data_IF_712010770897
#
_entry.id   IF_712010770897
#
_cell.length_a   1.000
_cell.length_b   1.000
_cell.length_c   1.000
_cell.angle_alpha   90.00
_cell.angle_beta   90.00
_cell.angle_gamma   90.00
#
_symmetry.space_group_name_H-M   'P 1'
#
loop_
_entity.id
_entity.type
_entity.pdbx_description
1 polymer ?
#
# COMPACT_ATOMS: atom_id res chain seq x y z
N UNK A 1 12.00 6.37 1.25
CA UNK A 1 12.25 4.92 1.48
C UNK A 1 11.40 4.12 1.05
N UNK A 2 11.28 3.17 0.23
CA UNK A 2 10.21 2.35 -0.45
C UNK A 2 9.79 0.96 0.73
N UNK A 3 8.58 2.00 1.23
CA UNK A 3 7.83 1.39 1.99
C UNK A 3 7.43 -0.31 1.78
N UNK A 4 7.57 -0.53 0.44
CA UNK A 4 6.86 -1.74 -0.43
C UNK A 4 8.39 -3.07 -0.46
N UNK A 5 9.65 -2.26 -0.07
CA UNK A 5 10.57 -3.35 0.75
C UNK A 5 10.64 -3.08 1.99
N UNK A 6 10.21 -2.85 2.76
CA UNK A 6 9.51 -2.89 4.22
C UNK A 6 8.95 -4.35 4.99
N UNK A 7 9.34 -4.77 6.00
CA UNK A 7 8.42 -5.66 6.41
C UNK A 7 6.99 -5.41 7.08
N UNK A 8 6.11 -5.99 6.48
CA UNK A 8 5.07 -5.12 7.42
C UNK A 8 4.73 -6.30 8.45
N UNK A 9 3.93 -6.14 9.49
CA UNK A 9 3.25 -6.59 10.31
C UNK A 9 2.27 -7.61 9.76
N UNK A 10 1.35 -6.55 9.65
CA UNK A 10 -0.06 -7.05 9.05
C UNK A 10 0.41 -8.21 7.55
N UNK A 11 1.12 -8.05 7.31
CA UNK A 11 1.47 -8.83 5.93
C UNK A 11 2.27 -10.63 6.57
N UNK A 12 2.34 -10.61 7.84
CA UNK A 12 2.92 -11.40 8.93
C UNK A 12 4.37 -11.05 8.43
N UNK A 13 4.88 -10.24 9.02
CA UNK A 13 6.22 -9.89 8.47
C UNK A 13 6.99 -9.99 7.48
N UNK A 14 6.10 -10.21 6.18
CA UNK A 14 6.81 -10.07 5.10
C UNK A 14 6.68 -8.61 4.20
N UNK A 15 7.48 -8.36 3.37
CA UNK A 15 7.28 -7.10 2.42
C UNK A 15 6.44 -7.09 1.45
N UNK A 16 5.92 -5.84 0.98
CA UNK A 16 4.50 -6.00 -0.06
C UNK A 16 5.15 -6.54 -1.18
N UNK A 17 6.25 -6.05 -1.47
CA UNK A 17 7.00 -6.80 -2.77
C UNK A 17 6.57 -8.47 -2.88
N UNK A 18 6.68 -8.73 -1.61
CA UNK A 18 6.74 -10.21 -1.54
C UNK A 18 5.26 -11.11 -0.96
N UNK A 19 4.31 -10.31 -0.35
CA UNK A 19 3.15 -10.35 -0.59
C UNK A 19 2.34 -10.94 -1.61
N UNK A 20 2.32 -9.75 -2.14
CA UNK A 20 1.82 -9.79 -3.89
C UNK A 20 1.91 -10.98 -4.70
N UNK A 21 2.96 -11.55 -4.45
CA UNK A 21 3.41 -12.76 -5.28
C UNK A 21 2.33 -14.07 -5.00
N UNK A 22 1.61 -13.89 -3.84
CA UNK A 22 0.36 -14.87 -3.26
C UNK A 22 -0.98 -14.09 -3.77
N UNK A 23 -2.14 -15.17 -3.61
CA UNK A 23 -3.43 -14.43 -4.29
C UNK A 23 -3.92 -13.79 -2.54
N UNK A 24 -3.63 -14.34 -1.38
CA UNK A 24 -4.05 -13.94 -0.25
C UNK A 24 -3.02 -13.13 0.02
N UNK A 25 -1.86 -12.65 -0.15
CA UNK A 25 -0.97 -11.94 -0.07
C UNK A 25 -1.23 -10.60 -0.81
N UNK A 26 -1.63 -10.74 -1.98
CA UNK A 26 -2.34 -9.48 -2.77
C UNK A 26 -3.21 -8.90 -2.43
N UNK A 27 -4.23 -9.78 -1.82
CA UNK A 27 -5.19 -9.21 -1.11
C UNK A 27 -4.94 -8.36 -0.07
N UNK A 28 -4.61 -8.73 1.10
CA UNK A 28 -4.08 -8.32 2.03
C UNK A 28 -3.06 -6.97 1.91
N UNK A 29 -2.29 -6.53 0.85
CA UNK A 29 -1.82 -5.62 0.18
C UNK A 29 -2.99 -4.84 -0.36
N UNK A 30 -3.73 -4.87 -1.27
CA UNK A 30 -5.12 -4.05 -1.58
C UNK A 30 -6.04 -3.65 -0.86
N UNK A 31 -5.76 -4.48 0.37
CA UNK A 31 -6.59 -4.48 1.52
C UNK A 31 -5.90 -2.61 2.60
N UNK A 32 -4.10 -2.58 2.81
CA UNK A 32 -3.74 -1.84 3.69
C UNK A 32 -3.32 -1.05 2.39
N UNK A 33 -3.24 -1.03 1.39
CA UNK A 33 -3.31 0.20 0.55
C UNK A 33 -4.71 1.19 0.18
N UNK A 34 -5.51 0.27 0.22
CA UNK A 34 -7.18 1.15 0.21
C UNK A 34 -7.35 1.76 1.72
N UNK A 35 -6.53 1.03 2.77
CA UNK A 35 -6.92 1.80 4.17
C UNK A 35 -5.56 3.17 4.06
N UNK A 36 -4.71 3.19 3.93
CA UNK A 36 -3.97 4.66 3.59
C UNK A 36 -4.34 5.35 2.27
N UNK A 37 -5.14 4.85 1.33
CA UNK A 37 -5.87 5.60 0.64
C UNK A 37 -6.64 6.41 1.11
N UNK A 38 -7.50 6.34 1.91
CA UNK A 38 -8.45 6.95 2.80
C UNK A 38 -8.08 8.08 3.47
N UNK A 39 -6.90 7.50 4.11
CA UNK A 39 -6.04 8.40 4.90
C UNK A 39 -5.45 9.78 4.27
N UNK A 40 -4.94 9.55 2.84
CA UNK A 40 -4.01 10.56 2.30
C UNK A 40 -5.41 11.49 1.71
N UNK A 41 -6.19 10.42 1.24
CA UNK A 41 -7.60 11.66 1.07
C UNK A 41 -8.14 12.13 1.81
N UNK A 42 -8.57 12.00 2.99
CA UNK A 42 -8.29 12.91 3.80
C UNK A 42 -7.84 14.13 4.26
N UNK A 43 -6.33 13.69 4.18
CA UNK A 43 -5.24 14.61 4.55
C UNK A 43 -4.82 15.46 3.21
N UNK A 44 -5.48 15.04 1.81
CA UNK A 44 -5.73 16.26 1.19
C UNK A 44 -6.70 17.02 1.06
N UNK A 45 -7.90 16.35 1.57
CA UNK A 45 -9.16 17.44 1.99
C UNK A 45 -8.78 18.31 2.82
N UNK A 46 -7.85 18.26 3.89
CA UNK A 46 -7.92 19.25 4.73
C UNK A 46 -6.51 19.60 4.14
N UNK A 47 -6.42 19.76 3.28
CA UNK A 47 -4.92 21.18 3.08
C UNK A 47 -3.39 20.39 3.34
N UNK A 48 -3.49 19.52 3.75
CA UNK A 48 -2.41 18.52 4.66
C UNK A 48 -1.48 17.68 3.32
N UNK A 49 -0.27 17.62 4.20
CA UNK A 49 0.80 17.37 2.70
C UNK A 49 0.16 15.60 2.75
N UNK A 50 -0.20 14.90 1.36
CA UNK A 50 -0.37 13.92 1.25
C UNK A 50 0.09 13.19 0.28
N UNK A 51 0.32 11.54 0.27
CA UNK A 51 1.12 11.03 -0.16
C UNK A 51 0.00 9.75 -1.20
N UNK A 52 0.26 10.17 -2.88
CA UNK A 52 -0.22 9.63 -3.90
C UNK A 52 -0.17 7.44 -3.86
N UNK A 53 -1.31 7.24 -3.18
CA UNK A 53 -0.67 5.99 -3.01
C UNK A 53 -1.50 5.33 -4.29
N UNK A 54 -1.36 5.40 -5.12
CA UNK A 54 -1.19 4.81 -6.83
C UNK A 54 -0.31 4.41 -7.21
N UNK A 55 1.14 5.26 -6.50
CA UNK A 55 2.76 5.51 -6.76
C UNK A 55 2.76 3.72 -6.64
N UNK A 56 2.57 3.67 -5.52
CA UNK A 56 2.85 1.81 -4.51
C UNK A 56 1.99 1.26 -5.47
N UNK A 57 0.83 1.02 -5.78
CA UNK A 57 0.06 -0.03 -6.93
C UNK A 57 0.93 -0.37 -7.61
N UNK A 58 1.01 0.88 -8.55
CA UNK A 58 2.21 0.66 -9.84
C UNK A 58 3.33 0.43 -9.39
N UNK A 59 4.19 0.64 -8.60
CA UNK A 59 5.44 -0.10 -7.97
C UNK A 59 5.38 -1.47 -7.69
N UNK A 60 4.05 -2.17 -7.19
CA UNK A 60 3.89 -3.20 -6.70
C UNK A 60 2.77 -3.78 -7.89
N UNK A 61 2.60 -3.61 -9.14
CA UNK A 61 2.50 -3.82 -10.33
C UNK A 61 0.84 -4.30 -10.13
N UNK A 62 0.09 -3.65 -8.90
CA UNK A 62 -1.39 -4.03 -8.96
C UNK A 62 -1.73 -2.61 -9.92
N UNK A 63 -2.46 -3.16 -10.88
CA UNK A 63 -3.52 -2.52 -11.76
C UNK A 63 -4.55 -1.76 -10.77
N UNK A 64 -5.29 -0.42 -11.31
CA UNK A 64 -6.14 -0.46 -11.08
C UNK A 64 -7.54 -1.00 -11.74
#
# INVERSE_FOLDING_TARGET
QKWIDQPVPALGGKTPREAVRSKRGKKKVEELLKFFENIEERRRRAGESWYDVNKLRKMLGLRE
#
